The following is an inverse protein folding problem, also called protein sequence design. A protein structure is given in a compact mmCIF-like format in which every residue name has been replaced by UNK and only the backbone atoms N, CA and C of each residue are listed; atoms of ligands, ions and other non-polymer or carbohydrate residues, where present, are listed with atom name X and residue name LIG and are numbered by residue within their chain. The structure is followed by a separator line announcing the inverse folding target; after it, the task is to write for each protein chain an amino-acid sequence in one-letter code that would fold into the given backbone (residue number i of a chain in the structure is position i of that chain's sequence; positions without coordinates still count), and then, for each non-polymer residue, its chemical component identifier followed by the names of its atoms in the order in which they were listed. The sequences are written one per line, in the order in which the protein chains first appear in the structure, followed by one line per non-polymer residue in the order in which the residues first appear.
data_IF_070495873612
#
_entry.id   IF_070495873612
#
_cell.length_a   1.000
_cell.length_b   1.000
_cell.length_c   1.000
_cell.angle_alpha   90.00
_cell.angle_beta   90.00
_cell.angle_gamma   90.00
#
_symmetry.space_group_name_H-M   'P 1'
#
loop_
_entity.id
_entity.type
_entity.pdbx_description
1 polymer ?
#
# COMPACT_ATOMS: atom_id res chain seq x y z
N UNK A 1 12.06 -13.36 30.07
CA UNK A 1 12.82 -12.90 29.83
C UNK A 1 12.32 -12.10 28.66
N UNK A 2 12.11 -10.77 28.39
CA UNK A 2 11.18 -9.88 27.31
C UNK A 2 12.68 -9.75 26.13
N UNK A 3 12.79 -10.15 25.12
CA UNK A 3 13.04 -9.92 24.30
C UNK A 3 13.18 -8.63 23.71
N UNK A 4 14.11 -7.92 23.29
CA UNK A 4 13.75 -6.38 22.78
C UNK A 4 13.15 -6.60 21.67
N UNK A 5 12.19 -5.27 21.59
CA UNK A 5 11.27 -5.13 20.38
C UNK A 5 12.30 -5.48 19.21
N UNK A 6 12.09 -6.11 18.07
CA UNK A 6 12.61 -6.06 16.77
C UNK A 6 12.09 -5.02 16.19
N UNK A 7 13.08 -3.95 16.17
CA UNK A 7 13.05 -2.75 14.67
C UNK A 7 12.82 -2.87 13.58
N UNK A 8 11.82 -2.61 12.93
CA UNK A 8 11.73 -3.49 11.93
C UNK A 8 12.65 -2.31 10.82
N UNK A 9 13.78 -2.91 10.62
CA UNK A 9 14.87 -2.28 9.30
C UNK A 9 14.00 -1.44 8.62
N UNK A 10 13.11 -1.47 8.09
CA UNK A 10 12.14 -0.81 7.08
C UNK A 10 11.64 0.34 7.50
N UNK A 11 12.26 1.27 7.21
CA UNK A 11 11.38 2.73 7.95
C UNK A 11 9.88 3.46 7.30
N UNK A 12 9.84 2.48 6.40
CA UNK A 12 8.35 3.07 5.76
C UNK A 12 8.13 3.82 4.86
N UNK A 13 9.37 4.67 4.44
CA UNK A 13 9.49 5.63 3.80
C UNK A 13 8.65 5.59 2.77
N UNK A 14 8.76 5.00 1.60
CA UNK A 14 7.21 5.16 0.49
C UNK A 14 5.83 4.93 1.05
N UNK A 15 5.56 4.02 2.09
CA UNK A 15 4.53 4.25 2.83
C UNK A 15 3.93 5.85 3.09
N UNK A 16 4.92 5.87 3.99
CA UNK A 16 4.33 7.41 4.55
C UNK A 16 3.98 8.70 3.23
N UNK A 17 5.22 8.52 2.08
CA UNK A 17 4.90 9.36 1.10
C UNK A 17 4.13 9.05 0.60
N UNK A 18 3.36 7.52 0.11
CA UNK A 18 2.04 6.71 -0.32
C UNK A 18 0.66 7.81 0.50
N UNK A 19 0.49 7.76 1.31
CA UNK A 19 -0.45 8.35 2.81
C UNK A 19 -0.21 9.33 2.16
N UNK A 20 0.66 10.08 2.32
CA UNK A 20 0.79 11.84 2.59
C UNK A 20 -0.10 12.30 1.06
N UNK A 21 0.27 11.49 -0.12
CA UNK A 21 -0.01 11.95 -1.18
C UNK A 21 -1.58 11.67 -1.56
N UNK A 22 -1.87 10.33 -1.53
CA UNK A 22 -3.08 9.91 -1.32
C UNK A 22 -4.43 10.39 -0.51
N UNK A 23 -3.83 11.00 0.73
CA UNK A 23 -4.72 11.64 1.72
C UNK A 23 -5.85 12.36 1.01
N UNK A 24 -5.60 13.44 0.45
CA UNK A 24 -6.47 14.25 -0.41
C UNK A 24 -7.45 13.47 -1.37
N UNK A 25 -7.10 12.71 -2.19
CA UNK A 25 -7.97 11.77 -3.26
C UNK A 25 -8.81 10.85 -2.28
N UNK A 26 -8.21 10.41 -0.89
CA UNK A 26 -9.49 9.49 0.18
C UNK A 26 -10.20 10.20 0.53
N UNK A 27 -9.55 11.79 1.36
CA UNK A 27 -10.61 12.33 1.77
C UNK A 27 -11.79 12.65 0.65
N UNK A 28 -11.92 12.90 -0.17
CA UNK A 28 -12.64 13.85 -1.55
C UNK A 28 -13.30 12.80 -1.85
N UNK A 29 -13.11 11.73 -1.88
CA UNK A 29 -13.28 10.35 -2.57
C UNK A 29 -13.49 10.17 -4.04
N UNK A 30 -12.20 10.58 -4.51
CA UNK A 30 -11.66 10.90 -5.72
C UNK A 30 -10.87 10.02 -6.16
N UNK A 31 -10.62 9.38 -7.46
CA UNK A 31 -9.74 8.60 -8.01
C UNK A 31 -8.44 9.33 -7.97
N UNK A 32 -7.13 8.92 -7.62
CA UNK A 32 -5.89 9.13 -8.19
C UNK A 32 -5.17 8.37 -8.94
N UNK A 33 -3.93 8.45 -9.46
CA UNK A 33 -2.76 7.81 -10.01
C UNK A 33 -2.02 8.63 -9.43
N UNK A 34 -0.94 7.58 -8.84
CA UNK A 34 0.48 7.88 -8.37
C UNK A 34 1.53 6.88 -8.91
N UNK A 35 2.70 7.46 -9.43
CA UNK A 35 3.93 6.62 -9.39
C UNK A 35 4.99 6.78 -8.73
N UNK A 36 5.22 5.21 -7.98
CA UNK A 36 6.37 5.18 -7.28
C UNK A 36 7.69 4.35 -7.75
N UNK A 37 9.27 4.96 -7.87
CA UNK A 37 10.35 3.79 -7.58
C UNK A 37 10.12 2.69 -6.53
N UNK A 38 10.03 1.38 -6.55
CA UNK A 38 10.43 0.56 -5.37
C UNK A 38 11.46 -0.13 -5.64
N UNK A 39 12.07 -0.61 -4.29
CA UNK A 39 13.64 -1.54 -4.26
C UNK A 39 12.76 -2.28 -2.92
N UNK A 40 13.21 -3.69 -3.03
CA UNK A 40 13.48 -4.64 -2.18
C UNK A 40 12.94 -4.48 -0.64
N UNK A 41 13.92 -3.47 -0.32
CA UNK A 41 14.03 -3.17 1.26
C UNK A 41 12.20 -2.15 1.63
N UNK A 42 11.52 -1.95 0.75
CA UNK A 42 9.99 -1.71 0.90
C UNK A 42 9.29 -2.54 0.60
N UNK A 43 8.52 -3.19 1.89
CA UNK A 43 7.38 -4.12 2.33
C UNK A 43 6.21 -3.67 2.95
N UNK A 44 5.43 -4.27 2.94
CA UNK A 44 4.04 -4.16 2.98
C UNK A 44 3.94 -2.59 2.50
N UNK A 45 3.79 -2.59 1.11
CA UNK A 45 3.42 -1.68 0.25
C UNK A 45 1.99 -1.51 -0.22
N UNK A 46 1.50 -0.71 0.79
CA UNK A 46 -0.54 -0.27 0.29
C UNK A 46 -1.39 -0.99 1.31
N UNK A 47 -0.48 -1.48 2.39
CA UNK A 47 -1.17 -2.15 3.68
C UNK A 47 -1.98 -1.16 4.20
N UNK A 48 -1.13 0.20 4.41
CA UNK A 48 -1.20 1.39 5.35
C UNK A 48 -2.46 2.39 4.68
N UNK A 49 -2.09 2.13 3.56
CA UNK A 49 -3.51 2.77 2.62
C UNK A 49 -5.23 2.50 2.52
N UNK A 50 -4.84 1.14 2.32
CA UNK A 50 -6.15 0.23 2.14
C UNK A 50 -6.56 0.70 3.64
N UNK A 51 -6.28 0.00 4.93
CA UNK A 51 -6.35 0.70 6.26
C UNK A 51 -7.07 1.71 6.88
N UNK A 52 -6.37 2.79 5.87
CA UNK A 52 -7.34 3.94 6.31
C UNK A 52 -8.56 3.91 5.32
N UNK A 53 -8.68 3.81 4.05
CA UNK A 53 -9.92 3.76 3.28
C UNK A 53 -11.17 2.48 4.21
N UNK A 54 -10.49 1.95 4.72
CA UNK A 54 -11.71 0.52 5.20
C UNK A 54 -11.92 1.45 6.54
N UNK A 55 -10.97 2.06 7.27
CA UNK A 55 -11.39 2.63 8.16
C UNK A 55 -12.84 4.17 8.14
N UNK A 56 -12.42 4.57 7.21
CA UNK A 56 -13.56 5.59 6.59
C UNK A 56 -14.47 5.09 5.27
N UNK A 57 -14.35 4.18 4.75
CA UNK A 57 -15.35 4.18 3.75
C UNK A 57 -15.77 2.33 3.81
N UNK A 58 -15.36 1.40 4.60
CA UNK A 58 -15.83 0.14 4.92
C UNK A 58 -14.91 -0.27 3.51
N UNK A 59 -14.88 -1.62 3.38
CA UNK A 59 -14.26 -2.63 2.54
C UNK A 59 -14.79 -2.31 0.91
N UNK A 60 -16.25 -1.65 0.81
CA UNK A 60 -16.09 -1.66 -0.96
C UNK A 60 -16.43 -0.25 -0.99
N UNK A 61 -16.32 0.98 -0.23
CA UNK A 61 -16.83 2.18 -0.37
C UNK A 61 -16.22 3.02 -1.30
N UNK A 62 -14.63 2.84 -1.86
CA UNK A 62 -13.86 3.36 -2.77
C UNK A 62 -13.73 2.52 -3.90
N UNK A 63 -14.42 1.54 -4.16
CA UNK A 63 -14.67 0.48 -5.10
C UNK A 63 -14.76 1.78 -6.78
N UNK A 64 -15.81 2.51 -6.36
CA UNK A 64 -16.12 2.83 -7.77
C UNK A 64 -14.86 4.66 -7.94
N UNK A 65 -13.99 4.63 -7.21
CA UNK A 65 -13.64 5.87 -7.65
C UNK A 65 -11.71 5.35 -6.90
N UNK A 66 -10.71 4.14 -7.69
CA UNK A 66 -10.05 3.07 -7.23
C UNK A 66 -8.53 4.48 -7.10
N UNK A 67 -8.16 4.65 -5.97
CA UNK A 67 -6.16 4.74 -5.91
C UNK A 67 -5.73 3.75 -6.37
N UNK A 68 -5.05 4.44 -7.53
CA UNK A 68 -4.39 3.54 -8.75
C UNK A 68 -2.92 4.42 -8.55
N UNK A 69 -1.60 3.21 -7.75
CA UNK A 69 -1.11 2.91 -7.32
C UNK A 69 0.53 2.42 -8.16
N UNK A 70 1.14 2.80 -9.27
CA UNK A 70 2.15 2.44 -10.08
C UNK A 70 3.54 2.43 -9.39
N UNK A 71 4.17 1.34 -9.62
CA UNK A 71 5.74 0.96 -8.92
C UNK A 71 6.17 0.45 -10.08
N UNK A 72 7.51 0.58 -10.17
CA UNK A 72 8.44 0.50 -10.91
C UNK A 72 9.91 0.26 -10.24
N UNK A 73 10.47 -1.13 -10.82
CA UNK A 73 11.64 -2.21 -9.54
C UNK A 73 11.37 -2.96 -9.13
N UNK A 74 12.11 -3.47 -8.37
CA UNK A 74 11.88 -4.59 -7.12
C UNK A 74 11.28 -4.35 -6.02
N UNK A 75 9.84 -5.07 -5.93
CA UNK A 75 8.95 -5.05 -4.30
C UNK A 75 9.31 -6.07 -3.90
N UNK A 76 9.58 -5.55 -2.08
CA UNK A 76 10.00 -6.65 -1.36
C UNK A 76 8.72 -7.29 -0.66
N UNK A 77 9.05 -8.09 0.26
CA UNK A 77 8.08 -8.86 0.83
C UNK A 77 6.71 -8.54 1.26
N UNK A 78 5.49 -9.35 0.76
CA UNK A 78 4.25 -8.60 1.35
C UNK A 78 3.84 -7.23 0.87
N UNK A 79 4.10 -7.23 -0.62
CA UNK A 79 3.29 -6.47 -1.60
C UNK A 79 1.57 -6.86 -1.55
N UNK A 80 0.67 -5.12 -1.17
CA UNK A 80 -0.78 -5.68 -1.79
C UNK A 80 -1.42 -6.22 -0.04
N UNK A 81 -0.93 -6.33 1.00
CA UNK A 81 -1.50 -7.05 1.91
C UNK A 81 -2.79 -6.12 2.24
N UNK A 82 -4.23 -6.85 2.23
CA UNK A 82 -5.14 -5.96 2.78
C UNK A 82 -5.86 -5.19 1.79
N UNK A 83 -5.75 -5.51 0.59
CA UNK A 83 -6.18 -4.12 -0.68
C UNK A 83 -7.76 -4.25 0.05
N UNK A 84 -8.10 -3.20 0.67
CA UNK A 84 -9.87 -3.06 0.73
C UNK A 84 -10.19 -2.69 -1.23
N UNK A 85 -11.63 -2.74 -1.24
CA UNK A 85 -11.61 -2.24 -2.81
C UNK A 85 -12.17 -0.82 -3.13
N UNK A 86 -10.67 -0.23 -3.71
CA UNK A 86 -10.46 1.19 -3.87
C UNK A 86 -9.14 1.46 -4.32
N UNK A 87 -8.03 -0.10 -3.81
CA UNK A 87 -6.57 0.50 -4.12
C UNK A 87 -6.61 -1.01 -5.15
N UNK A 88 -5.41 0.08 -6.43
CA UNK A 88 -4.94 -1.07 -7.40
C UNK A 88 -3.80 -0.59 -7.39
N UNK A 89 -2.58 -2.52 -7.16
CA UNK A 89 -1.91 -1.88 -7.39
C UNK A 89 -0.65 -2.34 -8.71
N UNK A 90 -0.39 -1.65 -9.57
CA UNK A 90 0.42 -2.04 -10.35
C UNK A 90 2.01 -1.85 -10.58
N UNK A 91 2.49 -3.40 -10.67
CA UNK A 91 4.02 -3.45 -10.40
C UNK A 91 4.63 -3.67 -11.89
N UNK A 92 5.36 -2.71 -12.06
CA UNK A 92 5.98 -2.90 -13.70
C UNK A 92 8.01 -3.69 -12.95
N UNK A 93 7.86 -4.92 -13.17
CA UNK A 93 9.75 -5.47 -12.46
C UNK A 93 9.08 -6.64 -11.89
N UNK A 94 10.08 -6.93 -11.00
CA UNK A 94 9.64 -8.02 -10.12
C UNK A 94 9.27 -7.71 -8.74
N UNK A 95 8.94 -8.73 -8.14
CA UNK A 95 8.05 -8.86 -6.42
C UNK A 95 8.76 -10.16 -5.70
N UNK A 96 9.01 -9.53 -4.47
CA UNK A 96 9.46 -10.91 -3.40
C UNK A 96 8.79 -11.73 -2.85
N UNK A 97 8.23 -12.47 -2.22
CA UNK A 97 7.25 -13.09 -1.69
C UNK A 97 6.16 -12.80 -0.81
N UNK A 98 4.90 -13.46 -0.83
CA UNK A 98 3.90 -12.86 -0.28
C UNK A 98 3.35 -11.53 -1.14
N UNK A 99 3.21 -11.45 -2.44
CA UNK A 99 2.56 -10.74 -3.13
C UNK A 99 0.71 -11.27 -3.27
N UNK A 100 -0.37 -10.16 -2.13
CA UNK A 100 -1.47 -10.37 -2.48
C UNK A 100 -1.80 -11.17 -0.97
N UNK A 101 -0.90 -11.27 -0.36
CA UNK A 101 -1.39 -11.81 1.28
C UNK A 101 -2.65 -11.58 1.80
N UNK A 102 -3.80 -12.40 1.78
CA UNK A 102 -5.09 -11.68 3.02
C UNK A 102 -5.40 -10.64 1.59
N UNK A 103 -5.57 -10.62 0.25
CA UNK A 103 -6.60 -10.08 -0.75
C UNK A 103 -7.91 -10.90 -0.49
N UNK A 104 -9.05 -10.05 0.18
CA UNK A 104 -10.51 -10.52 0.19
C UNK A 104 -10.98 -9.91 -0.68
#
# INVERSE_FOLDING_TARGET
FWTEPNKPFDKAELNQKIIDDAMDAVETGQSASFFYNVINTDRSVGARLSGEIAKRYGNQGLAASPIKIYLDGTAGQSFGVWNAGGVELYLTGDANDYVGKGMA
#
